data_IF_718305048006
#
_entry.id   IF_718305048006
#
_cell.length_a   1.000
_cell.length_b   1.000
_cell.length_c   1.000
_cell.angle_alpha   90.00
_cell.angle_beta   90.00
_cell.angle_gamma   90.00
#
_symmetry.space_group_name_H-M   'P 1'
#
loop_
_entity.id
_entity.type
_entity.pdbx_description
1 polymer ?
#
# COMPACT_ATOMS: atom_id res chain seq x y z
N UNK A 1 -15.14 9.78 4.45
CA UNK A 1 -13.87 8.47 3.29
C UNK A 1 -13.62 7.17 3.77
N UNK A 2 -13.93 5.83 3.67
CA UNK A 2 -13.35 4.90 4.10
C UNK A 2 -12.41 4.73 3.19
N UNK A 3 -11.02 4.13 4.06
CA UNK A 3 -9.32 3.44 2.90
C UNK A 3 -9.49 2.66 3.33
N UNK A 4 -8.72 1.41 2.27
CA UNK A 4 -7.42 0.40 3.18
C UNK A 4 -6.70 0.35 2.63
N UNK A 5 -5.50 -0.25 3.56
CA UNK A 5 -4.30 0.11 3.19
C UNK A 5 -3.62 -1.73 2.83
N UNK A 6 -2.50 -1.30 1.79
CA UNK A 6 -2.07 -2.83 1.50
C UNK A 6 -0.53 -2.58 2.14
N UNK A 7 -0.10 -3.22 3.06
CA UNK A 7 1.24 -3.04 3.32
C UNK A 7 2.40 -4.18 2.50
N UNK A 8 2.72 -3.62 1.42
CA UNK A 8 3.49 -4.75 0.78
C UNK A 8 5.19 -5.02 1.19
N UNK A 9 4.90 -5.90 2.32
CA UNK A 9 5.49 -6.54 3.20
C UNK A 9 5.22 -7.89 3.87
N UNK A 10 5.49 -8.85 4.01
CA UNK A 10 5.06 -10.22 4.43
C UNK A 10 6.67 -9.98 5.53
N UNK A 11 6.97 -9.31 6.13
CA UNK A 11 8.32 -9.29 7.56
C UNK A 11 7.28 -8.71 8.50
N UNK A 12 7.98 -9.68 9.59
CA UNK A 12 7.06 -9.04 10.98
C UNK A 12 7.51 -7.98 11.52
N UNK A 13 9.03 -7.32 11.03
CA UNK A 13 9.05 -6.03 11.37
C UNK A 13 9.21 -5.13 10.17
N UNK A 14 8.27 -4.64 10.06
CA UNK A 14 8.55 -3.18 8.94
C UNK A 14 7.70 -2.03 8.89
N UNK A 15 8.66 -1.15 8.33
CA UNK A 15 8.43 0.30 8.49
C UNK A 15 7.19 0.72 7.72
N UNK A 16 7.21 0.06 6.89
CA UNK A 16 6.13 -0.02 6.03
C UNK A 16 4.89 0.38 6.42
N UNK A 17 4.81 -0.98 7.41
CA UNK A 17 3.55 -1.34 8.27
C UNK A 17 3.43 -0.24 9.41
N UNK A 18 4.72 0.11 9.97
CA UNK A 18 4.79 1.27 11.25
C UNK A 18 3.94 2.30 10.58
N UNK A 19 4.43 2.67 9.02
CA UNK A 19 4.29 4.31 8.16
C UNK A 19 2.61 4.21 8.27
N UNK A 20 1.49 2.96 7.81
CA UNK A 20 0.42 2.63 7.74
C UNK A 20 -0.24 2.74 8.98
N UNK A 21 0.27 2.65 9.78
CA UNK A 21 -0.37 2.29 11.47
C UNK A 21 -0.60 3.77 12.28
N UNK A 22 0.89 4.51 11.67
CA UNK A 22 0.97 5.92 12.11
C UNK A 22 0.03 6.71 11.25
N UNK A 23 -0.76 6.48 9.86
CA UNK A 23 -1.44 7.44 8.87
C UNK A 23 -3.03 6.51 9.88
N UNK A 24 -2.99 5.15 10.13
CA UNK A 24 -4.40 5.27 10.74
C UNK A 24 -4.59 5.80 11.58
N UNK A 25 -3.53 6.11 12.77
CA UNK A 25 -4.08 6.72 13.80
C UNK A 25 -4.19 8.68 13.88
N UNK A 26 -3.14 8.96 13.08
CA UNK A 26 -2.69 10.54 13.04
C UNK A 26 -4.17 10.79 12.03
N UNK A 27 -4.46 10.62 11.36
CA UNK A 27 -5.17 11.46 10.06
C UNK A 27 -6.81 10.97 10.31
N UNK A 28 -6.91 10.47 11.50
CA UNK A 28 -8.63 10.14 11.86
C UNK A 28 -9.76 10.91 11.37
N UNK A 29 -8.72 12.38 11.03
CA UNK A 29 -9.84 13.52 11.04
C UNK A 29 -10.56 13.91 9.50
N UNK A 30 -9.11 12.83 8.29
CA UNK A 30 -9.27 12.91 7.15
C UNK A 30 -10.11 11.65 6.79
N UNK A 31 -10.01 10.61 6.98
CA UNK A 31 -10.46 9.36 6.99
C UNK A 31 -10.05 8.48 8.13
N UNK A 32 -11.31 6.87 7.26
CA UNK A 32 -10.87 5.82 8.59
C UNK A 32 -9.97 4.87 7.39
N UNK A 33 -8.94 4.62 8.15
CA UNK A 33 -7.83 3.35 7.20
C UNK A 33 -8.19 1.95 7.84
N UNK A 34 -8.26 1.18 7.07
CA UNK A 34 -8.86 -0.59 7.46
C UNK A 34 -7.07 -1.07 6.67
N UNK A 35 -5.96 -2.08 7.92
CA UNK A 35 -4.80 -2.31 6.67
C UNK A 35 -5.32 -3.25 6.60
N UNK A 36 -5.18 -4.32 5.26
CA UNK A 36 -5.06 -5.36 4.81
C UNK A 36 -3.63 -6.17 4.38
N UNK A 37 -3.69 -7.59 5.01
CA UNK A 37 -2.43 -8.19 5.37
C UNK A 37 -2.15 -9.23 3.97
N UNK A 38 -0.97 -9.27 3.57
CA UNK A 38 -0.85 -10.15 2.24
C UNK A 38 0.07 -11.50 2.95
N UNK A 39 0.13 -11.53 4.12
CA UNK A 39 1.54 -12.52 4.80
C UNK A 39 0.89 -13.78 4.78
N UNK A 40 -0.72 -14.33 4.31
CA UNK A 40 -1.34 -15.17 4.35
C UNK A 40 -1.35 -15.39 3.35
N UNK A 41 -1.49 -14.73 2.01
CA UNK A 41 -1.57 -15.12 0.64
C UNK A 41 -0.80 -16.04 0.03
N UNK A 42 -0.90 -17.42 -0.49
CA UNK A 42 -0.52 -18.09 -1.17
C UNK A 42 0.52 -16.96 -2.16
N UNK A 43 1.80 -17.89 -2.60
CA UNK A 43 1.96 -17.79 -3.81
C UNK A 43 1.40 -17.86 -5.30
N UNK A 44 1.05 -16.35 -6.16
CA UNK A 44 0.33 -16.80 -7.16
C UNK A 44 0.64 -18.07 -8.14
N UNK A 45 -0.06 -18.71 -8.73
CA UNK A 45 0.29 -19.21 -9.15
C UNK A 45 -1.10 -20.00 -10.07
N UNK A 46 -1.34 -19.50 -11.51
CA UNK A 46 -2.20 -19.77 -12.21
C UNK A 46 -2.89 -20.76 -12.40
N UNK A 47 -2.23 -21.90 -12.26
CA UNK A 47 -2.93 -23.26 -12.49
C UNK A 47 -3.48 -23.50 -11.26
N UNK A 48 -3.28 -22.88 -9.86
CA UNK A 48 -4.10 -23.45 -8.90
C UNK A 48 -5.16 -22.03 -8.84
N UNK A 49 -6.40 -22.36 -8.98
CA UNK A 49 -7.74 -21.79 -8.45
C UNK A 49 -7.56 -21.40 -7.21
N UNK A 50 -6.91 -20.35 -6.74
CA UNK A 50 -7.27 -19.93 -5.18
C UNK A 50 -8.02 -18.94 -5.11
N UNK A 51 -8.43 -18.19 -6.00
CA UNK A 51 -9.08 -17.01 -6.06
C UNK A 51 -10.80 -16.83 -5.54
N UNK A 52 -11.04 -18.10 -5.50
CA UNK A 52 -12.34 -18.53 -4.91
C UNK A 52 -12.92 -19.18 -4.03
N UNK A 53 -11.28 -19.76 -3.31
CA UNK A 53 -11.55 -20.99 -1.70
C UNK A 53 -10.61 -19.74 -1.01
N UNK A 54 -9.39 -19.69 -1.38
CA UNK A 54 -8.48 -18.45 -0.38
C UNK A 54 -9.95 -17.31 0.46
N UNK A 55 -9.69 -17.26 1.36
CA UNK A 55 -10.86 -17.00 2.44
C UNK A 55 -10.03 -15.65 2.26
N UNK A 56 -9.01 -15.35 3.08
CA UNK A 56 -8.11 -13.95 2.96
C UNK A 56 -8.40 -12.51 2.08
N UNK A 57 -8.26 -13.78 1.03
CA UNK A 57 -8.02 -13.12 -0.65
C UNK A 57 -9.14 -12.63 -0.79
N UNK A 58 -10.50 -13.57 -0.62
CA UNK A 58 -12.43 -12.89 -0.82
C UNK A 58 -11.97 -11.47 0.29
N UNK A 59 -11.80 -12.08 1.29
CA UNK A 59 -12.02 -10.76 2.72
C UNK A 59 -11.31 -9.52 2.12
N UNK A 60 -9.90 -9.96 1.29
CA UNK A 60 -9.22 -8.80 0.67
C UNK A 60 -10.32 -7.66 -0.48
N UNK A 61 -10.65 -8.72 -1.43
CA UNK A 61 -11.62 -8.05 -2.21
C UNK A 61 -12.80 -7.77 -2.14
N UNK A 62 -13.09 -8.29 -0.97
CA UNK A 62 -14.45 -7.63 -0.61
C UNK A 62 -14.18 -6.49 0.42
N UNK A 63 -13.00 -6.52 0.76
CA UNK A 63 -12.53 -4.49 1.85
C UNK A 63 -12.24 -3.58 0.34
N UNK A 64 -11.52 -4.16 -0.08
CA UNK A 64 -10.96 -3.15 -1.62
C UNK A 64 -12.25 -2.86 -2.34
N UNK A 65 -13.13 -3.62 -2.35
CA UNK A 65 -14.26 -3.00 -3.58
C UNK A 65 -15.63 -2.11 -2.58
N UNK A 66 -15.60 -2.28 -1.74
CA UNK A 66 -16.15 -1.50 -0.15
C UNK A 66 -16.04 0.27 0.40
N UNK A 67 -14.26 -0.19 -0.24
CA UNK A 67 -13.78 1.21 -0.16
C UNK A 67 -13.76 2.00 -1.38
N UNK A 68 -13.68 3.38 -0.36
CA UNK A 68 -13.52 4.46 -1.21
C UNK A 68 -12.31 4.71 -2.36
N UNK A 69 -11.39 4.07 -1.64
CA UNK A 69 -10.11 4.22 -2.35
C UNK A 69 -8.63 3.23 -1.79
N UNK A 70 -7.35 2.94 -2.20
CA UNK A 70 -6.56 2.45 -1.31
C UNK A 70 -5.41 3.27 -1.19
N UNK A 71 -4.48 2.79 -0.14
CA UNK A 71 -3.32 2.97 0.33
C UNK A 71 -2.16 2.16 0.02
N UNK A 72 -1.29 1.93 -0.83
CA UNK A 72 -0.07 0.90 -1.21
C UNK A 72 0.81 1.05 -0.75
N UNK A 73 1.45 0.87 0.72
CA UNK A 73 2.94 0.75 1.19
C UNK A 73 3.44 0.04 1.01
N UNK A 74 4.92 0.12 -0.02
CA UNK A 74 6.17 -0.43 -0.79
C UNK A 74 7.51 -0.30 0.43
N UNK A 75 7.61 -1.80 0.61
CA UNK A 75 9.61 -1.46 0.48
C UNK A 75 9.98 -1.53 -0.59
N UNK A 76 11.45 -1.36 -0.70
CA UNK A 76 12.04 -1.49 -1.95
C UNK A 76 12.84 -3.21 -1.73
N UNK A 77 12.94 -3.90 -2.56
CA UNK A 77 13.52 -4.98 -3.02
C UNK A 77 14.41 -4.81 -4.02
N UNK A 78 15.68 -5.12 -4.01
CA UNK A 78 16.12 -5.27 -5.52
C UNK A 78 15.62 -4.05 -6.48
N UNK A 79 15.32 -2.95 -6.05
CA UNK A 79 15.10 -1.52 -6.85
C UNK A 79 14.07 -1.92 -7.96
N UNK A 80 13.01 -3.04 -7.16
CA UNK A 80 11.58 -3.20 -7.14
C UNK A 80 10.25 -3.70 -6.26
N UNK A 81 8.94 -3.49 -6.41
CA UNK A 81 8.42 -4.29 -5.09
C UNK A 81 8.52 -6.02 -4.64
N UNK A 82 8.19 -5.96 -3.49
CA UNK A 82 8.38 -7.11 -2.67
C UNK A 82 7.57 -8.60 -3.63
N UNK A 83 8.36 -9.52 -3.82
CA UNK A 83 7.51 -10.75 -4.62
C UNK A 83 6.24 -11.00 -3.85
N UNK A 84 6.14 -10.36 -2.44
CA UNK A 84 4.54 -10.90 -2.00
C UNK A 84 3.94 -10.09 -2.47
N UNK A 85 3.68 -8.92 -2.71
CA UNK A 85 3.03 -7.63 -3.38
C UNK A 85 2.55 -7.95 -4.37
N UNK A 86 3.89 -8.28 -5.26
CA UNK A 86 3.54 -8.23 -6.93
C UNK A 86 2.31 -9.80 -6.86
N UNK A 87 2.80 -10.76 -6.06
CA UNK A 87 2.16 -12.30 -6.01
C UNK A 87 -0.13 -11.64 -5.71
N UNK A 88 0.02 -10.67 -4.16
CA UNK A 88 -1.08 -10.72 -4.21
C UNK A 88 -1.48 -9.45 -5.68
N UNK A 89 -1.17 -9.04 -5.71
CA UNK A 89 -1.75 -8.01 -7.17
C UNK A 89 -2.26 -8.79 -8.34
N UNK A 90 -1.69 -10.07 -8.51
CA UNK A 90 -1.74 -10.97 -9.31
C UNK A 90 -3.15 -11.80 -9.07
N UNK A 91 -3.16 -12.54 -7.63
CA UNK A 91 -4.32 -13.02 -7.13
C UNK A 91 -5.54 -11.73 -7.38
N UNK A 92 -5.58 -10.61 -7.10
CA UNK A 92 -6.15 -9.56 -6.97
C UNK A 92 -7.04 -9.48 -8.51
N UNK A 93 -5.75 -9.47 -9.51
CA UNK A 93 -6.24 -8.97 -11.19
C UNK A 93 -6.23 -10.00 -12.18
N UNK A 94 -6.34 -11.41 -11.65
CA UNK A 94 -6.45 -12.73 -12.11
C UNK A 94 -7.66 -12.89 -12.50
N UNK A 95 -8.76 -13.34 -11.53
CA UNK A 95 -9.99 -13.37 -11.50
C UNK A 95 -11.43 -12.13 -11.11
N UNK A 96 -10.64 -11.47 -9.95
CA UNK A 96 -11.24 -10.67 -9.13
C UNK A 96 -11.42 -8.97 -9.12
N UNK A 97 -10.28 -8.78 -9.70
CA UNK A 97 -10.70 -7.19 -10.36
C UNK A 97 -11.03 -5.77 -9.41
N UNK A 98 -10.64 -6.13 -8.24
CA UNK A 98 -11.48 -4.74 -6.99
C UNK A 98 -10.59 -3.66 -7.06
N UNK A 99 -9.28 -3.76 -7.87
CA UNK A 99 -8.83 -2.58 -8.13
C UNK A 99 -8.84 -1.91 -9.26
N UNK A 100 -9.86 -2.27 -10.38
CA UNK A 100 -10.77 -1.90 -11.33
C UNK A 100 -10.88 -0.04 -10.97
N UNK A 101 -10.58 0.63 -11.84
CA UNK A 101 -10.89 1.74 -11.59
C UNK A 101 -11.35 2.76 -9.98
N UNK A 102 -10.20 1.89 -9.20
CA UNK A 102 -10.30 2.24 -7.83
C UNK A 102 -9.02 3.41 -7.29
N UNK A 103 -9.46 4.38 -6.88
CA UNK A 103 -8.38 5.51 -6.67
C UNK A 103 -7.25 4.75 -6.00
N UNK A 104 -6.03 4.77 -6.49
CA UNK A 104 -5.04 4.15 -5.36
C UNK A 104 -3.92 5.16 -5.03
N UNK A 105 -3.40 5.33 -4.23
CA UNK A 105 -2.42 6.24 -3.38
C UNK A 105 -1.47 5.33 -3.29
N UNK A 106 -0.27 5.48 -3.90
CA UNK A 106 1.24 5.29 -3.08
C UNK A 106 2.17 5.48 -2.68
N UNK A 107 2.94 4.98 -1.37
CA UNK A 107 3.89 5.39 -0.75
C UNK A 107 4.51 4.50 -0.36
N UNK A 108 6.20 4.65 0.44
CA UNK A 108 6.82 4.04 1.39
C UNK A 108 7.51 4.23 1.92
N UNK A 109 8.20 3.32 2.33
CA UNK A 109 9.84 3.98 3.50
C UNK A 109 10.18 2.69 3.59
N UNK A 110 12.00 3.13 3.55
CA UNK A 110 13.43 2.27 3.21
C UNK A 110 13.78 2.53 4.24
N UNK A 111 15.34 1.59 4.28
CA UNK A 111 16.74 1.74 5.20
C UNK A 111 16.98 3.03 4.67
N UNK A 112 17.18 3.28 3.44
CA UNK A 112 17.85 4.10 2.54
C UNK A 112 17.40 5.41 2.36
N UNK A 113 18.23 6.33 1.54
CA UNK A 113 17.75 7.72 2.15
C UNK A 113 16.63 7.69 0.71
N UNK A 114 16.01 7.22 -0.08
CA UNK A 114 15.67 6.85 -1.30
C UNK A 114 14.25 6.78 -1.32
N UNK A 115 13.52 6.25 0.02
CA UNK A 115 12.54 6.13 0.55
C UNK A 115 11.32 4.87 -0.48
N UNK A 116 11.96 3.95 -1.10
CA UNK A 116 11.32 3.14 -2.02
C UNK A 116 10.91 4.00 -3.48
N UNK A 117 11.55 4.93 -3.78
CA UNK A 117 11.53 5.69 -4.78
C UNK A 117 11.32 4.54 -6.38
N UNK A 118 12.21 3.28 -6.46
CA UNK A 118 12.22 2.50 -7.45
C UNK A 118 11.04 1.68 -7.57
N UNK A 119 10.84 1.05 -6.57
CA UNK A 119 9.52 0.32 -6.31
C UNK A 119 8.31 0.88 -6.62
N UNK A 120 7.77 2.28 -5.85
CA UNK A 120 6.78 3.03 -6.33
C UNK A 120 6.55 3.46 -8.05
N UNK A 121 7.73 3.88 -8.37
CA UNK A 121 7.95 3.85 -10.47
C UNK A 121 6.98 2.36 -10.91
N UNK A 122 7.49 1.00 -10.76
CA UNK A 122 7.19 -0.03 -10.48
C UNK A 122 5.59 -0.39 -10.41
N UNK A 123 5.72 0.06 -8.95
CA UNK A 123 4.42 -0.41 -8.77
C UNK A 123 2.86 0.67 -9.49
N UNK A 124 3.41 1.65 -9.69
CA UNK A 124 2.76 2.39 -10.48
C UNK A 124 2.60 1.61 -11.71
N UNK A 125 3.28 1.35 -12.73
CA UNK A 125 3.34 0.41 -14.12
C UNK A 125 2.19 -0.66 -13.74
N UNK A 126 2.57 -1.85 -12.41
CA UNK A 126 1.62 -2.47 -12.61
C UNK A 126 0.41 -2.23 -12.21
N UNK A 127 -0.08 -1.38 -11.47
CA UNK A 127 -1.18 -0.71 -10.96
C UNK A 127 -1.98 -0.45 -12.41
N UNK A 128 -1.54 0.63 -13.37
CA UNK A 128 -1.71 0.96 -14.60
C UNK A 128 -1.75 -0.40 -15.54
N UNK A 129 -1.27 -1.73 -15.46
CA UNK A 129 -1.94 -2.77 -16.45
C UNK A 129 -3.19 -3.04 -16.72
N UNK A 130 -3.34 -3.42 -17.63
CA UNK A 130 -4.90 -3.83 -18.32
C UNK A 130 -5.93 -4.64 -17.47
N UNK A 131 -5.02 -5.42 -17.07
CA UNK A 131 -5.56 -6.49 -15.91
C UNK A 131 -5.77 -5.75 -14.62
N UNK A 132 -5.22 -4.58 -14.07
CA UNK A 132 -5.26 -3.93 -12.65
C UNK A 132 -6.18 -2.92 -13.04
N UNK A 133 -5.47 -1.64 -14.23
CA UNK A 133 -6.81 -0.60 -14.11
C UNK A 133 -7.24 -0.19 -13.16
N UNK A 134 -5.90 0.55 -12.47
CA UNK A 134 -6.24 1.24 -10.99
C UNK A 134 -6.61 2.62 -11.85
N UNK A 135 -6.54 3.74 -10.61
CA UNK A 135 -6.70 5.12 -11.09
C UNK A 135 -5.72 5.71 -10.21
N UNK A 136 -4.16 5.24 -10.27
CA UNK A 136 -2.93 6.25 -9.69
C UNK A 136 -3.24 7.48 -9.29
N UNK A 137 -3.25 8.04 -7.94
CA UNK A 137 -3.33 9.20 -7.73
C UNK A 137 -1.99 9.71 -8.20
N UNK A 138 -1.60 10.77 -9.16
CA UNK A 138 -0.70 11.66 -9.79
C UNK A 138 0.02 12.44 -8.95
N UNK A 139 1.30 12.77 -9.10
CA UNK A 139 1.98 13.74 -8.21
C UNK A 139 2.82 13.46 -6.79
N UNK A 140 2.51 13.98 -5.82
CA UNK A 140 2.71 14.24 -4.24
C UNK A 140 3.42 12.74 -4.14
N UNK A 141 4.63 12.34 -4.14
CA UNK A 141 4.81 11.05 -4.04
C UNK A 141 5.47 11.19 -2.34
N UNK A 142 5.18 10.41 -1.59
CA UNK A 142 5.55 10.09 -0.29
C UNK A 142 6.89 9.12 0.19
N UNK A 143 8.17 9.66 0.04
CA UNK A 143 9.16 8.69 0.19
C UNK A 143 10.05 8.91 1.61
N UNK A 144 9.79 8.03 2.41
CA UNK A 144 10.25 8.03 3.70
C UNK A 144 11.40 7.28 3.71
N UNK A 145 12.65 7.83 3.75
CA UNK A 145 14.11 7.53 4.02
C UNK A 145 14.46 7.47 5.07
N UNK A 146 15.35 6.61 5.64
CA UNK A 146 16.34 6.53 7.11
C UNK A 146 15.12 6.26 7.87
N UNK A 147 14.26 4.95 7.63
CA UNK A 147 13.18 4.68 8.23
C UNK A 147 13.37 4.21 9.48
N UNK A 148 14.32 3.10 9.58
CA UNK A 148 14.75 3.28 10.79
C UNK A 148 14.84 4.23 12.15
N UNK A 149 15.34 5.28 11.39
CA UNK A 149 15.65 6.72 12.61
C UNK A 149 14.31 7.49 12.43
N UNK A 150 13.06 7.12 11.28
CA UNK A 150 12.31 8.22 11.20
C UNK A 150 11.34 8.17 12.64
N UNK A 151 10.55 6.75 13.39
CA UNK A 151 10.02 6.88 13.99
C UNK A 151 10.68 6.23 15.63
N UNK A 152 9.98 7.18 16.31
CA UNK A 152 9.72 7.14 17.87
C UNK A 152 9.40 5.85 18.59
N UNK A 153 10.06 5.53 19.77
CA UNK A 153 9.52 3.89 20.33
C UNK A 153 7.94 3.98 20.59
N UNK A 154 7.21 4.85 20.30
CA UNK A 154 5.38 4.74 20.20
C UNK A 154 5.13 4.32 18.45
N UNK A 155 6.27 3.88 17.77
CA UNK A 155 6.01 4.16 16.32
C UNK A 155 5.36 5.31 15.46
N UNK A 156 5.81 6.77 15.96
CA UNK A 156 5.03 7.82 15.43
C UNK A 156 5.99 8.43 15.04
N UNK A 157 6.08 8.98 13.94
CA UNK A 157 7.08 9.85 13.21
C UNK A 157 7.54 11.10 13.81
N UNK A 158 9.11 11.30 13.70
CA UNK A 158 9.66 12.27 14.54
C UNK A 158 9.69 13.75 14.00
N UNK A 159 9.73 13.68 12.81
CA UNK A 159 9.67 15.19 11.72
C UNK A 159 8.44 15.44 11.58
N UNK A 160 8.89 16.71 12.24
CA UNK A 160 7.35 17.66 11.89
C UNK A 160 6.51 17.97 10.54
N UNK A 161 8.39 18.12 9.55
CA UNK A 161 8.17 18.42 8.49
C UNK A 161 8.19 17.39 7.32
N UNK A 162 8.53 16.27 8.17
CA UNK A 162 7.53 14.48 7.59
C UNK A 162 6.21 14.77 7.39
N UNK A 163 5.55 15.32 9.20
CA UNK A 163 4.33 14.63 9.56
C UNK A 163 3.32 15.53 8.40
N UNK A 164 3.70 16.74 8.13
CA UNK A 164 3.18 18.29 7.66
C UNK A 164 2.88 17.66 5.92
N UNK A 165 3.91 17.58 5.34
CA UNK A 165 4.05 16.82 4.06
C UNK A 165 3.42 15.72 4.10
N UNK A 166 3.17 14.44 4.86
CA UNK A 166 2.59 13.30 4.45
C UNK A 166 0.91 13.68 4.87
N UNK A 167 0.78 14.81 5.36
CA UNK A 167 -1.09 15.24 5.44
C UNK A 167 -0.96 16.14 4.75
N UNK A 168 -0.17 16.31 3.43
CA UNK A 168 -0.49 17.25 2.19
C UNK A 168 -0.72 16.55 1.47
N UNK A 169 0.02 15.65 1.36
CA UNK A 169 -0.57 13.85 -0.01
C UNK A 169 -1.97 13.75 0.41
N UNK A 170 -2.17 13.08 1.60
CA UNK A 170 -3.04 12.41 2.02
C UNK A 170 -4.61 13.33 1.78
N UNK A 171 -4.49 14.38 2.20
CA UNK A 171 -5.53 16.04 1.79
C UNK A 171 -5.78 15.92 0.84
N UNK A 172 -4.45 15.57 0.03
CA UNK A 172 -5.12 15.75 -1.74
C UNK A 172 -5.62 14.65 -1.98
N UNK A 173 -5.35 13.11 -2.11
CA UNK A 173 -5.50 12.30 -2.04
C UNK A 173 -6.84 12.04 -1.58
N UNK A 174 -7.40 12.37 -0.45
CA UNK A 174 -8.94 11.97 -0.42
C UNK A 174 -9.75 13.16 -1.37
N UNK A 175 -8.81 14.33 -1.97
CA UNK A 175 -9.83 15.48 -2.51
C UNK A 175 -9.65 14.26 -4.13
N UNK A 176 -9.31 13.44 -4.45
CA UNK A 176 -9.23 12.88 -5.73
C UNK A 176 -9.82 12.20 -6.28
#
# INVERSE_FOLDING_TARGET
>A
MKLVGIVGSNAEISYNRKLMEFIAKEYKDLFTLELLDITNLPMFNQDEDHSRENKDLLVMNRKILQADGVIIATPEHNHTITASLKSALEWLSFELHPLENKPVMVLGASYYDQGSSRAQLHLRQILDAPGVNAIVFPGNEFLLGKAKEAFDENGNLKDEGTIGYLRTCLTKFVKF
#
